data_IF_174319274431
#
_entry.id   IF_174319274431
#
_cell.length_a   1.000
_cell.length_b   1.000
_cell.length_c   1.000
_cell.angle_alpha   90.00
_cell.angle_beta   90.00
_cell.angle_gamma   90.00
#
_symmetry.space_group_name_H-M   'P 1'
#
loop_
_entity.id
_entity.type
_entity.pdbx_description
1 polymer ?
#
# COMPACT_ATOMS: atom_id res chain seq x y z
N UNK A 1 12.73 -8.12 9.30
CA UNK A 1 11.93 -7.16 8.33
C UNK A 1 10.40 -7.48 9.22
N UNK A 2 9.86 -6.54 9.26
CA UNK A 2 7.99 -6.52 9.67
C UNK A 2 7.20 -5.52 9.13
N UNK A 3 6.04 -6.00 8.71
CA UNK A 3 5.02 -5.78 8.64
C UNK A 3 4.13 -5.36 9.19
N UNK A 4 3.29 -3.90 9.61
CA UNK A 4 1.99 -3.78 10.16
C UNK A 4 0.75 -3.38 9.53
N UNK A 5 -0.30 -3.59 9.79
CA UNK A 5 -1.47 -3.25 8.96
C UNK A 5 -2.29 -2.77 10.13
N UNK A 6 -2.76 -1.75 9.77
CA UNK A 6 -4.00 -1.14 10.14
C UNK A 6 -5.37 -1.66 10.09
N UNK A 7 -5.72 -2.47 11.42
CA UNK A 7 -6.97 -3.06 11.60
C UNK A 7 -8.49 -2.11 10.74
N UNK A 8 -9.32 -2.14 10.05
CA UNK A 8 -10.32 -1.70 9.42
C UNK A 8 -10.22 -0.09 9.32
N UNK A 9 -8.88 0.41 8.95
CA UNK A 9 -8.83 1.93 8.96
C UNK A 9 -9.88 2.39 8.58
N UNK A 10 -10.49 2.78 7.57
CA UNK A 10 -11.37 3.56 7.42
C UNK A 10 -12.65 3.79 8.39
N UNK A 11 -13.38 2.38 8.47
CA UNK A 11 -14.05 2.56 9.70
C UNK A 11 -13.72 2.95 10.95
N UNK A 12 -12.03 2.54 11.44
CA UNK A 12 -12.13 3.19 12.68
C UNK A 12 -11.73 4.33 13.05
N UNK A 13 -11.39 5.45 11.76
CA UNK A 13 -11.58 6.70 12.24
C UNK A 13 -12.04 7.72 12.75
N UNK A 14 -11.30 8.34 13.79
CA UNK A 14 -12.09 9.24 14.61
C UNK A 14 -12.39 10.27 13.92
N UNK A 15 -13.86 11.05 13.25
CA UNK A 15 -13.78 11.90 12.46
C UNK A 15 -13.82 13.31 13.11
N UNK A 16 -13.71 13.55 14.45
CA UNK A 16 -13.91 14.43 14.90
C UNK A 16 -12.44 15.20 15.34
N UNK A 17 -11.36 14.32 15.19
CA UNK A 17 -10.19 14.12 14.93
C UNK A 17 -9.51 14.66 14.20
N UNK A 18 -10.47 13.75 13.00
CA UNK A 18 -9.44 13.94 11.65
C UNK A 18 -10.37 15.52 11.59
N UNK A 19 -11.28 15.81 11.49
CA UNK A 19 -11.64 17.45 10.95
C UNK A 19 -10.65 18.65 11.97
N UNK A 20 -10.43 17.97 13.35
CA UNK A 20 -9.44 18.65 13.98
C UNK A 20 -7.95 19.30 13.65
N UNK A 21 -7.62 18.28 13.28
CA UNK A 21 -6.35 17.79 12.05
C UNK A 21 -6.44 18.63 10.99
N UNK A 22 -7.14 18.43 10.21
CA UNK A 22 -7.74 18.81 8.82
C UNK A 22 -7.33 20.49 8.92
N UNK A 23 -8.27 20.58 9.94
CA UNK A 23 -8.64 22.59 10.40
C UNK A 23 -6.64 23.03 10.86
N UNK A 24 -5.96 22.21 11.23
CA UNK A 24 -5.24 22.90 11.73
C UNK A 24 -3.96 23.04 10.62
N UNK A 25 -3.87 21.57 10.07
CA UNK A 25 -3.32 21.73 8.45
C UNK A 25 -3.20 22.82 7.56
N UNK A 26 -4.85 23.23 7.44
CA UNK A 26 -5.61 24.64 7.08
C UNK A 26 -5.12 25.67 7.45
N UNK A 27 -4.77 25.56 8.42
CA UNK A 27 -4.13 27.13 9.17
C UNK A 27 -2.85 27.16 8.81
N UNK A 28 -1.79 26.12 9.02
CA UNK A 28 -0.67 26.37 8.91
C UNK A 28 -0.28 26.15 7.56
N UNK A 29 -1.03 26.13 6.86
CA UNK A 29 -1.09 26.19 4.88
C UNK A 29 -1.55 27.70 4.40
N UNK A 30 -2.07 28.47 5.43
CA UNK A 30 -2.83 29.74 4.98
C UNK A 30 -3.91 29.68 3.87
N UNK A 31 -4.76 28.56 4.08
CA UNK A 31 -6.15 27.48 3.88
C UNK A 31 -7.35 28.16 4.29
N UNK A 32 -8.46 28.19 3.35
CA UNK A 32 -9.69 28.74 4.08
C UNK A 32 -9.59 26.93 4.91
N UNK A 33 -10.61 27.76 6.33
CA UNK A 33 -10.46 26.37 7.23
C UNK A 33 -12.30 25.93 7.06
N UNK A 34 -12.97 26.65 6.19
CA UNK A 34 -14.11 26.22 5.42
C UNK A 34 -14.82 24.93 4.62
N UNK A 35 -12.66 24.82 4.31
CA UNK A 35 -13.15 23.40 3.82
C UNK A 35 -13.15 22.52 4.94
N UNK A 36 -12.51 22.22 5.96
CA UNK A 36 -12.78 21.35 6.93
C UNK A 36 -14.31 21.74 7.74
N UNK A 37 -15.20 22.43 7.63
CA UNK A 37 -16.63 22.17 7.57
C UNK A 37 -17.45 21.40 6.36
N UNK A 38 -16.53 21.83 5.41
CA UNK A 38 -16.93 21.01 4.26
C UNK A 38 -16.95 19.10 4.33
N UNK A 39 -15.70 19.22 4.27
CA UNK A 39 -15.32 17.81 4.86
C UNK A 39 -15.95 16.92 5.95
N UNK A 40 -16.29 17.78 6.58
CA UNK A 40 -17.33 17.22 7.80
C UNK A 40 -18.37 16.95 7.60
N UNK A 41 -18.94 17.59 6.63
CA UNK A 41 -20.31 17.45 6.60
C UNK A 41 -20.06 16.01 5.10
N UNK A 42 -19.33 16.40 4.46
CA UNK A 42 -19.35 14.83 3.45
C UNK A 42 -18.55 13.73 4.38
N UNK A 43 -18.09 13.67 5.28
CA UNK A 43 -17.69 12.92 6.14
C UNK A 43 -18.85 11.96 6.71
N UNK A 44 -20.00 12.81 7.10
CA UNK A 44 -20.90 12.42 8.48
C UNK A 44 -22.51 12.26 7.56
N UNK A 45 -22.65 12.88 5.93
CA UNK A 45 -23.62 12.56 5.08
C UNK A 45 -23.75 11.14 4.63
N UNK A 46 -23.04 9.91 4.86
CA UNK A 46 -23.03 9.14 4.25
C UNK A 46 -24.10 8.10 4.54
N UNK A 47 -25.14 7.97 3.29
CA UNK A 47 -26.31 7.22 3.10
C UNK A 47 -26.31 5.67 2.60
N UNK A 48 -26.79 4.66 2.74
CA UNK A 48 -26.50 3.14 2.23
C UNK A 48 -27.98 2.65 1.96
N UNK A 49 -28.18 2.30 1.21
CA UNK A 49 -29.26 1.63 0.79
C UNK A 49 -29.16 0.15 0.66
N UNK A 50 -29.80 -0.62 1.83
CA UNK A 50 -30.04 -2.02 1.59
C UNK A 50 -30.94 -2.49 2.01
N UNK A 51 -31.31 -3.66 1.20
CA UNK A 51 -32.40 -4.29 1.46
C UNK A 51 -33.73 -3.38 1.72
N UNK A 52 -33.76 -2.27 0.86
CA UNK A 52 -34.76 -0.51 0.75
C UNK A 52 -34.82 -0.66 1.84
N UNK A 53 -34.29 -0.63 3.21
CA UNK A 53 -33.79 0.17 4.08
C UNK A 53 -32.74 1.31 4.33
N UNK A 54 -32.83 2.35 4.86
CA UNK A 54 -31.22 3.33 5.02
C UNK A 54 -30.72 3.49 5.81
N UNK A 55 -29.49 3.28 5.85
CA UNK A 55 -28.32 3.07 6.81
C UNK A 55 -27.64 4.43 6.63
N UNK A 56 -27.11 4.78 7.87
CA UNK A 56 -26.15 5.84 8.15
C UNK A 56 -25.03 5.29 8.95
N UNK A 57 -23.89 6.00 8.07
CA UNK A 57 -22.35 5.54 8.76
C UNK A 57 -22.47 6.22 10.19
N UNK A 58 -22.24 5.91 11.41
CA UNK A 58 -22.08 6.14 12.63
C UNK A 58 -20.73 6.68 13.27
N UNK A 59 -19.55 5.53 12.32
CA UNK A 59 -18.47 5.95 13.02
C UNK A 59 -17.23 5.50 11.50
N UNK A 60 -16.28 5.77 11.84
CA UNK A 60 -15.29 5.95 10.77
C UNK A 60 -15.54 6.81 9.27
N UNK A 61 -15.26 6.70 8.12
CA UNK A 61 -15.16 7.39 7.41
C UNK A 61 -16.00 6.36 6.37
N UNK A 62 -16.68 6.70 5.00
CA UNK A 62 -17.30 5.79 3.76
C UNK A 62 -16.52 5.06 3.18
N UNK A 63 -15.96 3.51 3.05
CA UNK A 63 -15.12 3.18 2.24
C UNK A 63 -16.08 3.68 0.64
N UNK A 64 -15.21 3.96 -0.28
CA UNK A 64 -15.68 4.26 -1.58
C UNK A 64 -16.05 5.64 -1.84
N UNK A 65 -15.86 6.70 -0.49
CA UNK A 65 -16.13 8.27 -0.84
C UNK A 65 -14.95 8.73 -1.06
N UNK A 66 -14.75 9.73 -2.29
CA UNK A 66 -13.30 10.25 -2.48
C UNK A 66 -12.59 10.74 -1.96
N UNK A 67 -13.24 11.67 -0.86
CA UNK A 67 -12.45 12.01 0.62
C UNK A 67 -11.74 11.15 1.06
N UNK A 68 -12.35 10.23 1.38
CA UNK A 68 -12.08 9.14 2.45
C UNK A 68 -10.37 8.58 2.49
N UNK A 69 -9.78 8.29 1.47
CA UNK A 69 -8.36 8.21 1.14
C UNK A 69 -7.57 9.07 1.55
N UNK A 70 -7.95 10.49 1.26
CA UNK A 70 -7.36 11.95 1.92
C UNK A 70 -7.30 11.72 3.12
N UNK A 71 -8.11 12.02 3.86
CA UNK A 71 -8.53 12.17 5.13
C UNK A 71 -7.54 11.01 6.10
N UNK A 72 -7.55 9.98 5.47
CA UNK A 72 -6.75 8.62 6.71
C UNK A 72 -5.41 8.67 6.22
N UNK A 73 -5.50 9.45 4.91
CA UNK A 73 -3.79 9.77 5.04
C UNK A 73 -3.09 10.80 6.01
N UNK A 74 -4.14 12.09 5.63
CA UNK A 74 -3.68 12.89 6.43
C UNK A 74 -3.70 13.34 8.07
N UNK A 75 -4.82 11.96 8.77
CA UNK A 75 -4.70 11.48 10.03
C UNK A 75 -3.43 10.49 10.00
N UNK A 76 -3.54 9.78 9.92
CA UNK A 76 -2.27 8.55 9.57
C UNK A 76 -0.54 9.68 9.88
N UNK A 77 -0.94 10.59 8.94
CA UNK A 77 0.35 11.19 8.67
C UNK A 77 0.57 11.61 10.62
N UNK A 78 -0.49 12.72 11.02
CA UNK A 78 -0.36 12.90 11.81
C UNK A 78 -0.23 12.02 13.30
N UNK A 79 -0.35 10.89 13.22
CA UNK A 79 -0.60 9.62 14.18
C UNK A 79 0.95 8.84 13.94
N UNK A 80 1.36 9.02 12.70
CA UNK A 80 2.52 7.91 12.83
C UNK A 80 3.47 9.50 13.55
N UNK A 81 3.54 10.60 12.75
CA UNK A 81 4.51 11.84 14.01
C UNK A 81 4.48 11.81 14.87
N UNK A 82 3.53 11.43 15.80
CA UNK A 82 3.86 11.30 16.96
C UNK A 82 3.74 9.88 17.54
N UNK A 83 3.35 8.75 16.71
CA UNK A 83 3.59 7.77 17.16
C UNK A 83 5.89 7.07 17.16
N UNK A 84 6.46 7.88 15.99
CA UNK A 84 7.54 7.65 15.80
C UNK A 84 8.45 8.67 16.69
N UNK A 85 8.27 9.59 16.96
CA UNK A 85 8.61 10.85 17.93
C UNK A 85 8.78 10.09 19.55
N UNK A 86 7.33 8.98 19.77
CA UNK A 86 7.83 8.52 21.24
C UNK A 86 8.00 7.52 21.61
N UNK A 87 8.70 6.83 20.10
CA UNK A 87 8.80 5.49 19.87
C UNK A 87 9.73 4.78 20.89
N UNK A 88 9.40 4.03 21.58
CA UNK A 88 10.43 3.20 22.94
C UNK A 88 11.51 2.65 21.72
N UNK A 89 11.74 2.50 20.61
CA UNK A 89 12.96 2.56 19.48
C UNK A 89 12.51 2.32 18.15
N UNK A 90 13.68 4.14 17.72
CA UNK A 90 13.59 4.29 16.56
C UNK A 90 13.72 3.27 15.16
N UNK A 91 12.58 2.95 14.40
CA UNK A 91 12.65 2.02 13.11
C UNK A 91 14.08 2.62 12.35
N UNK A 92 14.92 1.75 11.53
CA UNK A 92 15.75 2.15 10.43
C UNK A 92 15.22 2.84 9.45
N UNK A 93 13.86 1.99 9.26
CA UNK A 93 13.76 2.19 8.43
C UNK A 93 11.58 2.46 8.25
N UNK A 94 10.83 2.85 7.80
CA UNK A 94 9.24 3.09 8.06
C UNK A 94 8.88 3.77 7.01
N UNK A 95 8.03 3.05 6.04
CA UNK A 95 6.88 3.39 5.15
C UNK A 95 5.63 3.06 4.94
N UNK A 96 4.22 3.56 4.83
CA UNK A 96 3.53 3.28 4.87
C UNK A 96 3.15 3.38 3.30
N UNK A 97 1.85 2.32 2.97
CA UNK A 97 0.96 2.40 2.08
C UNK A 97 -0.62 2.21 2.34
N UNK A 98 -0.90 3.34 2.69
CA UNK A 98 -2.28 3.39 3.19
C UNK A 98 -2.13 2.96 4.54
N UNK A 99 -2.82 1.37 4.58
CA UNK A 99 -2.90 0.75 6.07
C UNK A 99 -1.95 -0.18 5.96
N UNK A 100 -0.56 -0.68 4.86
CA UNK A 100 0.07 -1.45 5.25
C UNK A 100 1.48 -0.29 5.36
N UNK A 101 2.00 -0.70 6.75
CA UNK A 101 3.26 -0.29 6.65
C UNK A 101 4.58 -1.82 6.75
N UNK A 102 6.11 -1.18 5.98
CA UNK A 102 6.87 -2.00 5.97
C UNK A 102 8.03 -1.16 6.54
N UNK A 103 8.83 -1.97 8.09
CA UNK A 103 9.19 -1.17 9.06
C UNK A 103 10.83 -2.64 8.99
N UNK A 104 11.79 -1.58 9.39
CA UNK A 104 13.18 -2.38 9.74
C UNK A 104 13.34 -1.71 11.39
N UNK A 105 13.07 -3.01 11.96
CA UNK A 105 13.93 -2.72 13.22
C UNK A 105 14.78 -3.89 13.96
N UNK A 106 14.97 -3.88 15.33
CA UNK A 106 15.76 -5.15 15.88
C UNK A 106 14.64 -6.01 16.17
N UNK A 107 14.79 -7.64 16.24
CA UNK A 107 13.92 -8.73 15.92
C UNK A 107 13.08 -8.30 17.58
N UNK A 108 14.23 -8.20 19.01
CA UNK A 108 13.68 -8.03 20.24
C UNK A 108 12.83 -6.95 20.31
N UNK A 109 12.68 -6.22 19.71
CA UNK A 109 11.60 -4.57 19.66
C UNK A 109 10.65 -4.61 19.07
N UNK A 110 10.33 -5.35 17.95
CA UNK A 110 9.18 -4.97 17.57
C UNK A 110 7.87 -5.58 18.50
N UNK A 111 7.33 -6.51 18.96
CA UNK A 111 6.41 -6.24 19.94
C UNK A 111 6.23 -5.31 20.94
N UNK A 112 7.60 -4.93 21.44
CA UNK A 112 7.11 -3.73 22.19
C UNK A 112 6.98 -2.08 21.56
N UNK A 113 7.37 -1.88 19.75
CA UNK A 113 6.83 -1.12 19.41
C UNK A 113 5.36 -1.12 18.51
N UNK A 114 4.55 -2.67 18.31
CA UNK A 114 3.37 -2.95 18.18
C UNK A 114 2.79 -2.47 19.16
N UNK A 115 3.16 -2.49 20.73
CA UNK A 115 2.29 -2.45 21.19
C UNK A 115 2.01 -0.51 21.88
N UNK A 116 3.09 -0.13 21.43
CA UNK A 116 3.41 1.46 21.14
C UNK A 116 2.45 1.98 20.45
N UNK A 117 2.55 1.62 19.21
CA UNK A 117 1.66 2.06 18.40
C UNK A 117 0.18 1.45 18.86
N UNK A 118 -0.21 0.64 19.26
CA UNK A 118 -1.46 0.50 19.63
C UNK A 118 -1.57 1.55 20.52
N UNK A 119 -0.90 2.14 21.55
CA UNK A 119 -1.36 2.50 22.48
C UNK A 119 -1.08 3.95 22.17
N UNK A 120 -1.24 4.57 21.31
CA UNK A 120 -1.14 5.86 20.29
C UNK A 120 -2.93 6.46 20.62
N UNK A 121 -3.64 5.58 19.48
CA UNK A 121 -4.87 5.72 20.20
C UNK A 121 -6.08 4.66 20.00
N UNK A 122 -6.96 4.80 20.91
CA UNK A 122 -7.30 3.57 21.35
C UNK A 122 -8.79 3.15 19.97
N UNK A 123 -8.74 3.88 18.91
CA UNK A 123 -9.62 3.53 18.04
C UNK A 123 -8.71 2.72 16.81
N UNK A 124 -7.40 3.38 16.80
CA UNK A 124 -6.06 3.00 15.53
C UNK A 124 -5.69 1.88 16.16
N UNK A 125 -5.68 0.44 16.07
CA UNK A 125 -4.73 -0.82 16.05
C UNK A 125 -4.31 -1.46 15.28
N UNK A 126 -3.23 -1.65 15.12
CA UNK A 126 -2.37 -2.82 14.30
C UNK A 126 -2.19 -3.93 14.51
N UNK A 127 -1.98 -4.72 13.80
CA UNK A 127 -1.17 -6.19 13.79
C UNK A 127 -0.14 -6.81 13.02
N UNK A 128 0.55 -7.38 13.10
CA UNK A 128 2.31 -7.31 12.48
C UNK A 128 2.00 -8.63 12.10
N UNK A 129 3.06 -8.84 10.62
CA UNK A 129 3.33 -10.10 10.19
C UNK A 129 4.99 -9.72 10.43
N UNK A 130 5.95 -10.71 11.00
CA UNK A 130 6.95 -11.01 10.98
C UNK A 130 7.67 -11.50 9.70
N UNK A 131 8.55 -11.24 9.71
CA UNK A 131 9.55 -12.16 8.76
C UNK A 131 9.78 -13.73 9.07
N UNK A 132 9.65 -14.47 8.00
CA UNK A 132 9.70 -15.89 7.52
C UNK A 132 10.90 -16.37 6.90
N UNK A 133 11.62 -16.84 7.32
CA UNK A 133 12.57 -17.82 6.25
C UNK A 133 13.60 -16.45 5.34
N UNK A 134 13.84 -15.83 6.28
CA UNK A 134 14.47 -14.49 5.59
C UNK A 134 13.51 -13.71 4.33
N UNK A 135 12.32 -13.95 4.41
CA UNK A 135 11.02 -13.26 3.82
C UNK A 135 9.82 -12.61 4.19
N UNK A 136 9.75 -11.86 4.03
CA UNK A 136 8.63 -11.19 4.44
C UNK A 136 7.82 -10.74 3.10
N UNK A 137 6.40 -11.05 2.97
CA UNK A 137 5.19 -10.28 1.79
C UNK A 137 5.18 -8.51 2.58
N UNK A 138 4.68 -8.06 1.44
CA UNK A 138 4.67 -6.93 1.65
C UNK A 138 3.99 -5.87 0.01
N UNK A 139 2.59 -6.07 -0.02
CA UNK A 139 1.83 -5.46 -1.03
C UNK A 139 1.71 -7.20 -2.01
N UNK A 140 2.17 -6.26 -3.11
CA UNK A 140 2.95 -7.23 -4.47
C UNK A 140 4.16 -7.94 -4.63
N UNK A 141 5.29 -7.91 -3.76
CA UNK A 141 6.27 -7.61 -3.37
C UNK A 141 6.56 -8.52 -2.13
N UNK A 142 7.44 -9.86 -2.56
CA UNK A 142 7.92 -10.84 -2.00
C UNK A 142 10.01 -10.01 -1.51
N UNK A 143 9.78 -9.50 -0.27
CA UNK A 143 11.18 -8.69 0.14
C UNK A 143 11.92 -10.18 0.89
N UNK A 144 12.95 -10.45 0.01
CA UNK A 144 13.77 -11.47 0.51
C UNK A 144 15.48 -11.34 0.83
N UNK A 145 15.58 -11.17 2.25
CA UNK A 145 17.15 -10.81 2.63
C UNK A 145 17.72 -11.74 2.28
N UNK A 146 19.38 -11.64 1.13
CA UNK A 146 20.18 -12.09 0.94
C UNK A 146 21.15 -12.25 2.04
N UNK A 147 21.98 -13.73 2.51
CA UNK A 147 23.21 -13.83 3.40
C UNK A 147 24.14 -12.69 3.32
N UNK A 148 24.62 -11.74 2.89
CA UNK A 148 25.16 -10.23 2.53
C UNK A 148 24.29 -9.44 3.29
N UNK A 149 23.17 -9.22 3.83
CA UNK A 149 22.27 -8.31 4.42
C UNK A 149 21.53 -7.81 3.01
N UNK A 150 21.87 -7.75 2.10
CA UNK A 150 21.20 -6.94 0.94
C UNK A 150 19.68 -7.51 1.04
N UNK A 151 18.66 -6.62 0.12
CA UNK A 151 17.55 -6.42 -0.17
C UNK A 151 17.16 -7.37 -1.58
N UNK A 152 17.05 -8.66 -1.81
CA UNK A 152 16.45 -8.81 -2.63
C UNK A 152 14.55 -8.42 -2.78
N UNK A 153 14.24 -9.02 -4.37
CA UNK A 153 12.90 -8.55 -4.65
C UNK A 153 12.16 -9.45 -5.65
N UNK A 154 11.12 -10.31 -5.60
CA UNK A 154 10.15 -10.41 -6.62
C UNK A 154 8.88 -10.26 -6.14
N UNK A 155 7.65 -11.03 -7.46
CA UNK A 155 6.30 -10.92 -6.88
C UNK A 155 5.90 -11.59 -5.97
N UNK A 156 5.20 -11.21 -5.41
CA UNK A 156 4.48 -12.00 -4.53
C UNK A 156 3.02 -12.19 -4.75
N UNK A 157 2.42 -13.96 -4.94
CA UNK A 157 1.40 -14.09 -4.48
C UNK A 157 0.96 -15.10 -3.62
N UNK A 158 -0.51 -14.85 -3.17
CA UNK A 158 -0.78 -15.31 -1.72
C UNK A 158 -1.38 -16.87 -2.81
N UNK A 159 -0.89 -17.36 -1.41
CA UNK A 159 -1.06 -19.25 -1.85
C UNK A 159 -2.65 -19.45 -2.44
N UNK A 160 -3.76 -19.00 -2.12
CA UNK A 160 -4.73 -18.71 -2.59
C UNK A 160 -5.01 -18.36 -4.11
N UNK A 161 -3.62 -18.00 -4.98
CA UNK A 161 -3.73 -17.54 -6.31
C UNK A 161 -3.99 -18.39 -7.31
N UNK A 162 -4.67 -18.80 -8.05
CA UNK A 162 -4.71 -19.57 -9.03
C UNK A 162 -3.99 -19.69 -10.61
N UNK A 163 -3.36 -18.65 -10.97
CA UNK A 163 -2.96 -17.92 -11.98
C UNK A 163 -4.20 -17.74 -13.14
N UNK A 164 -5.30 -17.98 -12.57
CA UNK A 164 -6.40 -17.53 -13.92
C UNK A 164 -6.89 -16.46 -13.97
N UNK A 165 -6.61 -15.83 -15.07
CA UNK A 165 -6.98 -14.34 -16.26
C UNK A 165 -8.22 -15.09 -16.63
N UNK A 166 -8.02 -13.64 -17.83
CA UNK A 166 -9.09 -13.92 -18.89
C UNK A 166 -8.49 -14.72 -20.38
N UNK A 167 -9.89 -15.83 -19.96
CA UNK A 167 -9.54 -16.82 -21.32
C UNK A 167 -9.22 -16.06 -22.62
N UNK A 168 -8.11 -16.46 -23.47
CA UNK A 168 -7.96 -15.68 -24.76
C UNK A 168 -8.79 -16.38 -25.72
N UNK A 169 -9.63 -16.91 -25.38
CA UNK A 169 -10.83 -17.87 -26.58
C UNK A 169 -12.06 -17.17 -25.89
N UNK A 170 -12.20 -15.96 -25.30
CA UNK A 170 -13.53 -15.64 -24.73
C UNK A 170 -13.66 -14.35 -25.64
N UNK A 171 -15.03 -14.09 -25.71
CA UNK A 171 -14.81 -12.87 -26.61
C UNK A 171 -15.17 -11.86 -26.19
N UNK A 172 -13.66 -10.87 -25.01
CA UNK A 172 -13.67 -10.12 -24.84
C UNK A 172 -12.38 -9.54 -25.85
N UNK A 173 -12.99 -8.04 -26.03
CA UNK A 173 -12.03 -7.37 -27.29
C UNK A 173 -10.68 -7.27 -26.92
N UNK A 174 -9.91 -7.42 -28.38
CA UNK A 174 -8.42 -7.79 -27.88
C UNK A 174 -7.39 -6.85 -27.43
N UNK A 175 -7.83 -5.71 -27.47
CA UNK A 175 -6.85 -5.10 -26.35
C UNK A 175 -7.46 -5.27 -24.37
N UNK A 176 -8.55 -5.61 -24.88
CA UNK A 176 -8.36 -6.18 -23.11
C UNK A 176 -7.85 -7.57 -22.97
N UNK A 177 -7.83 -8.79 -23.58
CA UNK A 177 -6.86 -9.47 -23.64
C UNK A 177 -5.03 -9.42 -23.79
N UNK A 178 -4.65 -8.46 -24.76
CA UNK A 178 -3.51 -8.00 -24.94
C UNK A 178 -3.05 -7.44 -23.38
N UNK A 179 -3.99 -6.53 -22.58
CA UNK A 179 -3.48 -6.16 -21.86
C UNK A 179 -3.21 -7.17 -20.12
N UNK A 180 -3.51 -8.22 -20.30
CA UNK A 180 -3.71 -8.93 -19.37
C UNK A 180 -1.79 -9.19 -19.28
N UNK A 181 -1.34 -10.02 -20.55
CA UNK A 181 0.23 -10.18 -20.87
C UNK A 181 1.16 -9.13 -20.68
N UNK A 182 0.35 -7.79 -21.32
CA UNK A 182 1.38 -6.51 -20.88
C UNK A 182 1.40 -5.93 -19.15
N UNK A 183 0.52 -6.26 -18.58
CA UNK A 183 0.96 -6.27 -17.29
C UNK A 183 1.42 -6.99 -16.30
N UNK A 184 0.94 -8.10 -16.56
CA UNK A 184 2.09 -9.14 -15.87
C UNK A 184 3.44 -8.66 -16.02
N UNK A 185 3.83 -8.85 -17.18
CA UNK A 185 5.25 -8.35 -17.84
C UNK A 185 5.44 -7.08 -17.39
N UNK A 186 5.25 -6.08 -17.09
CA UNK A 186 5.72 -5.15 -16.60
C UNK A 186 5.31 -4.87 -15.16
N UNK A 187 5.12 -5.87 -14.96
CA UNK A 187 4.71 -6.25 -13.05
C UNK A 187 5.93 -7.19 -12.53
N UNK A 188 6.11 -8.16 -13.67
CA UNK A 188 7.41 -8.46 -13.33
C UNK A 188 8.50 -8.10 -13.06
N UNK A 189 8.89 -6.53 -14.34
CA UNK A 189 10.02 -6.07 -14.33
C UNK A 189 10.24 -4.94 -13.69
N UNK A 190 8.94 -4.59 -13.22
CA UNK A 190 8.62 -3.03 -12.46
C UNK A 190 9.17 -3.68 -10.72
N UNK A 191 8.61 -5.02 -10.28
CA UNK A 191 9.06 -5.36 -9.02
C UNK A 191 10.69 -6.38 -9.15
N UNK A 192 10.80 -7.46 -10.14
CA UNK A 192 11.75 -8.31 -9.77
C UNK A 192 13.49 -7.64 -9.67
N UNK A 193 13.97 -8.21 -8.78
CA UNK A 193 15.44 -7.59 -8.96
C UNK A 193 16.09 -8.24 -10.31
N UNK A 194 17.32 -7.92 -10.68
CA UNK A 194 18.22 -8.61 -11.60
C UNK A 194 17.96 -10.61 -11.31
N UNK A 195 18.23 -10.93 -10.17
CA UNK A 195 18.61 -12.17 -9.75
C UNK A 195 16.97 -13.20 -10.31
N UNK A 196 16.07 -12.53 -9.87
CA UNK A 196 14.86 -13.53 -9.98
C UNK A 196 13.97 -12.68 -10.88
N UNK A 197 13.97 -11.93 -11.79
CA UNK A 197 13.69 -11.64 -13.10
C UNK A 197 13.02 -13.10 -14.33
N UNK A 198 14.31 -13.14 -14.40
CA UNK A 198 14.20 -14.47 -15.48
C UNK A 198 12.91 -15.49 -14.55
N UNK A 199 13.07 -15.73 -13.82
CA UNK A 199 12.00 -16.67 -13.61
C UNK A 199 10.77 -16.64 -13.29
N UNK A 200 10.65 -15.29 -12.74
CA UNK A 200 9.16 -15.05 -13.24
C UNK A 200 8.46 -14.47 -14.32
N UNK A 201 9.34 -14.48 -15.25
CA UNK A 201 9.28 -14.16 -16.63
C UNK A 201 8.86 -15.76 -17.47
N UNK A 202 9.41 -16.58 -16.77
CA UNK A 202 9.05 -18.01 -17.49
C UNK A 202 8.11 -18.08 -16.61
N UNK A 203 7.56 -18.09 -15.50
CA UNK A 203 6.55 -18.27 -14.76
C UNK A 203 5.31 -17.17 -15.66
N UNK A 204 5.39 -16.03 -16.02
CA UNK A 204 4.40 -15.41 -16.61
C UNK A 204 4.03 -15.65 -18.04
N UNK A 205 4.86 -15.94 -18.61
CA UNK A 205 5.13 -16.60 -20.43
C UNK A 205 3.77 -18.13 -19.83
N UNK A 206 4.53 -19.08 -19.07
CA UNK A 206 3.75 -20.42 -18.80
C UNK A 206 2.25 -20.04 -18.63
N UNK A 207 1.93 -18.69 -17.59
CA UNK A 207 0.79 -18.62 -16.75
C UNK A 207 -0.13 -17.80 -18.66
N UNK A 208 0.37 -16.94 -19.14
CA UNK A 208 -0.34 -16.91 -20.29
C UNK A 208 -0.73 -18.06 -21.35
N UNK A 209 0.06 -19.11 -21.50
CA UNK A 209 -0.29 -19.91 -22.41
C UNK A 209 -1.38 -20.65 -21.96
N UNK A 210 -1.44 -20.70 -20.25
CA UNK A 210 -2.31 -22.19 -19.87
C UNK A 210 -3.55 -21.44 -19.85
N UNK A 211 -3.65 -19.76 -20.09
CA UNK A 211 -4.79 -19.05 -20.42
C UNK A 211 -5.06 -18.97 -21.69
N UNK A 212 -4.59 -19.57 -22.42
CA UNK A 212 -4.87 -19.10 -24.02
C UNK A 212 -4.55 -18.11 -24.91
N UNK A 213 -3.55 -17.11 -24.06
CA UNK A 213 -3.31 -15.31 -24.45
C UNK A 213 -1.56 -15.54 -24.70
N UNK A 214 -2.05 -14.72 -25.71
CA UNK A 214 -0.81 -14.02 -27.09
C UNK A 214 -0.10 -13.74 -25.62
N UNK A 215 1.53 -14.37 -25.81
CA UNK A 215 2.63 -13.82 -24.84
C UNK A 215 3.26 -12.37 -25.82
N UNK A 216 3.27 -11.71 -24.98
CA UNK A 216 3.41 -10.28 -25.84
C UNK A 216 5.25 -10.26 -26.48
N UNK A 217 5.32 -10.05 -27.56
CA UNK A 217 6.84 -10.33 -27.99
C UNK A 217 7.68 -9.00 -27.35
N UNK A 218 8.58 -9.49 -26.51
CA UNK A 218 9.85 -8.66 -26.10
C UNK A 218 10.55 -7.77 -27.41
N UNK A 219 9.98 -6.70 -27.16
CA UNK A 219 10.60 -6.00 -28.34
C UNK A 219 11.77 -5.27 -27.34
N UNK A 220 13.17 -5.24 -27.64
CA UNK A 220 13.85 -4.71 -27.02
C UNK A 220 14.04 -3.31 -27.07
N UNK A 221 12.88 -3.05 -26.12
CA UNK A 221 12.73 -1.41 -26.23
C UNK A 221 13.95 -1.10 -25.20
N UNK A 222 15.74 -1.09 -25.44
CA UNK A 222 16.47 -0.68 -25.23
C UNK A 222 16.11 1.09 -25.18
N UNK A 223 15.06 1.20 -24.18
CA UNK A 223 14.75 2.21 -23.02
C UNK A 223 15.50 2.17 -21.65
N UNK A 224 16.45 2.56 -21.63
CA UNK A 224 17.30 3.06 -20.23
C UNK A 224 15.62 3.10 -19.40
N UNK A 225 15.79 2.29 -18.39
CA UNK A 225 14.64 2.60 -17.42
C UNK A 225 15.42 3.48 -16.84
N UNK A 226 14.26 4.92 -16.58
CA UNK A 226 15.04 5.92 -16.20
C UNK A 226 15.21 5.50 -15.00
N UNK A 227 16.57 6.11 -14.74
CA UNK A 227 17.49 6.48 -13.53
C UNK A 227 16.35 6.75 -12.45
N UNK A 228 16.24 5.79 -10.98
CA UNK A 228 15.67 5.89 -10.00
C UNK A 228 16.67 6.84 -9.17
N UNK A 229 15.88 8.02 -9.34
CA UNK A 229 17.33 8.99 -8.83
C UNK A 229 17.07 8.65 -6.86
N UNK A 230 18.44 8.54 -6.61
CA UNK A 230 18.92 8.03 -5.53
C UNK A 230 18.41 9.10 -4.34
N UNK A 231 17.89 8.97 -2.81
CA UNK A 231 17.64 9.77 -1.90
C UNK A 231 18.45 10.95 -1.72
N UNK A 232 19.28 10.56 -2.05
CA UNK A 232 20.93 11.50 -2.02
C UNK A 232 20.60 13.08 -2.99
N UNK A 233 19.89 12.24 -3.67
CA UNK A 233 19.39 13.47 -5.57
C UNK A 233 18.34 13.69 -5.52
N UNK A 234 17.65 13.64 -4.58
CA UNK A 234 15.92 14.18 -3.96
C UNK A 234 16.41 15.83 -3.24
N UNK A 235 16.89 14.97 -1.98
CA UNK A 235 17.68 16.59 -1.21
C UNK A 235 18.06 17.14 -1.47
N UNK A 236 18.76 17.28 -2.81
CA UNK A 236 19.42 18.45 -3.51
C UNK A 236 18.03 19.50 -4.76
N UNK A 237 17.18 19.02 -5.15
CA UNK A 237 16.33 19.93 -4.94
C UNK A 237 15.10 20.60 -4.20
N UNK A 238 14.99 19.94 -3.47
CA UNK A 238 14.51 20.65 -1.99
C UNK A 238 15.10 21.77 -1.25
N UNK A 239 15.85 22.61 -2.55
CA UNK A 239 16.43 23.93 -1.90
C UNK A 239 15.89 25.19 -2.83
#
# INVERSE_FOLDING_TARGET
MVSFDVQSLFTCLPIEDCISIVTRKLEDNNMPTEYAVLLKHCLTSGYLLWKEEFYMQVDGVAMGSPVSPVVADIFMEDFEEKALLTAPVNPRFYKRYVDDTFTILPSDKVTAFLNHLNSINPKIQFTMELEANNTLAFLDVLVIRNPDNTIGHTVYRKNTHTNRYLNGESHHHPSQLATVGKSLFQRARGICDRKHLAAELQHVEQVLQDNKLRVPRLRHTGRELRRVRTPEELLRLSR
#
